data_IF_054196323748
#
_entry.id   IF_054196323748
#
_cell.length_a   1.000
_cell.length_b   1.000
_cell.length_c   1.000
_cell.angle_alpha   90.00
_cell.angle_beta   90.00
_cell.angle_gamma   90.00
#
_symmetry.space_group_name_H-M   'P 1'
#
loop_
_entity.id
_entity.type
_entity.pdbx_description
1 polymer ?
#
# COMPACT_ATOMS: atom_id res chain seq x y z
N UNK A 1 8.29 -6.86 -9.20
CA UNK A 1 8.12 -5.72 -10.05
C UNK A 1 7.70 -4.29 -9.41
N UNK A 2 7.94 -3.61 -9.94
CA UNK A 2 8.18 -1.86 -9.23
C UNK A 2 6.59 -1.50 -10.06
N UNK A 3 5.74 -1.31 -9.21
CA UNK A 3 3.97 -0.45 -9.91
C UNK A 3 3.97 0.96 -9.09
N UNK A 4 3.49 1.69 -9.87
CA UNK A 4 2.38 3.11 -9.20
C UNK A 4 1.00 2.11 -8.69
N UNK A 5 1.28 2.63 -7.09
CA UNK A 5 -0.13 2.16 -6.26
C UNK A 5 -0.91 3.56 -5.81
N UNK A 6 -1.74 3.55 -6.12
CA UNK A 6 -2.66 4.85 -4.60
C UNK A 6 -2.70 3.76 -3.72
N UNK A 7 -2.69 4.80 -3.02
CA UNK A 7 -3.30 4.27 -1.47
C UNK A 7 -3.67 5.39 -0.82
N UNK A 8 -5.32 4.79 -0.29
CA UNK A 8 -6.21 5.94 0.57
C UNK A 8 -6.16 5.20 2.16
N UNK A 9 -6.41 6.25 2.85
CA UNK A 9 -6.25 6.08 4.32
C UNK A 9 -6.95 7.30 5.06
N UNK A 10 -8.06 7.13 5.83
CA UNK A 10 -8.47 8.54 6.54
C UNK A 10 -7.23 8.87 7.05
N UNK A 11 -6.04 9.02 7.46
CA UNK A 11 -5.05 10.15 8.67
C UNK A 11 -4.71 10.90 7.06
N UNK A 12 -4.27 10.42 5.85
CA UNK A 12 -3.26 11.25 4.80
C UNK A 12 -4.93 11.72 3.41
N UNK A 13 -6.38 11.28 3.57
CA UNK A 13 -6.79 11.00 2.41
C UNK A 13 -6.01 9.87 1.13
N UNK A 14 -5.98 10.44 -0.31
CA UNK A 14 -4.94 9.46 -0.99
C UNK A 14 -3.93 9.84 -1.08
N UNK A 15 -2.79 9.24 -1.92
CA UNK A 15 -1.44 9.25 -2.68
C UNK A 15 -0.87 8.48 -3.43
N UNK A 16 -0.09 8.24 -4.14
CA UNK A 16 0.24 7.88 -5.32
C UNK A 16 2.09 7.75 -4.69
N UNK A 17 2.06 6.12 -4.43
CA UNK A 17 3.26 6.04 -4.37
C UNK A 17 3.98 4.66 -4.96
N UNK A 18 5.21 4.34 -4.88
CA UNK A 18 5.86 3.11 -5.58
C UNK A 18 6.37 2.14 -4.78
N UNK A 19 6.30 0.53 -5.61
CA UNK A 19 6.46 -0.28 -4.42
C UNK A 19 7.67 -0.66 -4.44
N UNK A 20 7.93 -1.12 -3.94
CA UNK A 20 9.90 -1.85 -3.76
C UNK A 20 9.45 -3.28 -4.20
N UNK A 21 8.78 -3.89 -3.30
CA UNK A 21 8.91 -5.28 -3.68
C UNK A 21 6.93 -5.45 -3.74
N UNK A 22 6.64 -6.84 -4.25
CA UNK A 22 5.50 -6.78 -4.41
C UNK A 22 5.75 -8.58 -4.55
N UNK A 23 4.82 -9.65 -3.70
CA UNK A 23 4.71 -11.09 -3.69
C UNK A 23 3.18 -11.41 -3.73
N UNK A 24 2.66 -12.66 -3.50
CA UNK A 24 1.63 -13.34 -3.70
C UNK A 24 0.83 -12.72 -2.26
N UNK A 25 1.70 -12.53 -0.89
CA UNK A 25 0.80 -12.13 0.29
C UNK A 25 0.88 -10.48 0.70
N UNK A 26 1.73 -10.03 0.36
CA UNK A 26 1.57 -8.30 0.42
C UNK A 26 2.80 -7.91 -0.62
N UNK A 27 2.79 -6.28 -0.21
CA UNK A 27 3.45 -5.37 -1.09
C UNK A 27 4.43 -4.51 -0.14
N UNK A 28 5.46 -4.04 -0.14
CA UNK A 28 6.26 -3.25 0.15
C UNK A 28 6.22 -1.87 -0.19
N UNK A 29 5.48 -0.43 0.42
CA UNK A 29 6.20 0.96 -0.23
C UNK A 29 6.46 1.68 0.46
N UNK A 30 7.05 2.65 -0.63
CA UNK A 30 8.20 3.95 -0.10
C UNK A 30 7.08 5.10 0.05
N UNK A 31 6.51 5.45 1.38
CA UNK A 31 6.14 6.71 1.97
C UNK A 31 5.96 7.23 3.02
N UNK A 32 6.26 8.43 3.11
CA UNK A 32 6.40 8.84 4.85
C UNK A 32 5.36 8.54 5.38
N UNK A 33 4.17 9.05 4.64
CA UNK A 33 2.62 9.22 5.51
C UNK A 33 2.35 7.12 5.90
N UNK A 34 3.00 6.46 5.09
CA UNK A 34 2.88 5.20 5.40
C UNK A 34 3.93 4.45 6.88
N UNK A 35 5.24 5.39 6.84
CA UNK A 35 5.79 4.99 7.74
C UNK A 35 5.42 5.55 9.23
N UNK A 36 4.56 6.30 8.76
CA UNK A 36 3.81 7.05 10.24
C UNK A 36 2.64 6.20 10.87
N UNK A 37 2.00 4.99 10.06
CA UNK A 37 0.70 4.28 10.29
C UNK A 37 1.37 3.27 11.24
N UNK A 38 0.21 3.21 12.22
CA UNK A 38 0.72 2.36 13.35
C UNK A 38 0.52 0.71 12.33
N UNK A 39 1.10 -0.19 13.25
CA UNK A 39 0.98 -1.18 12.42
C UNK A 39 -0.31 -2.04 13.29
N UNK A 40 -1.09 -2.87 12.17
CA UNK A 40 -2.38 -3.04 12.11
C UNK A 40 -3.61 -2.33 11.63
N UNK A 41 -2.94 -1.11 11.11
CA UNK A 41 -4.11 0.10 10.01
C UNK A 41 -4.15 -0.64 8.91
N UNK A 42 -5.76 -0.54 8.83
CA UNK A 42 -6.03 -1.32 7.51
C UNK A 42 -5.94 0.05 6.16
N UNK A 43 -5.27 0.21 5.08
CA UNK A 43 -5.18 1.05 4.00
C UNK A 43 -5.95 0.41 3.00
N UNK A 44 -6.40 1.25 1.75
CA UNK A 44 -7.00 0.67 0.36
C UNK A 44 -6.08 1.15 -0.68
N UNK A 45 -5.70 -0.08 -1.31
CA UNK A 45 -4.67 0.50 -2.22
C UNK A 45 -5.30 -0.11 -3.83
N UNK A 46 -4.81 0.49 -5.06
CA UNK A 46 -5.37 0.14 -6.04
C UNK A 46 -4.11 0.15 -7.12
N UNK A 47 -3.45 -0.47 -7.86
CA UNK A 47 -2.89 -0.62 -8.82
C UNK A 47 -2.42 0.41 -9.82
N UNK A 48 -2.43 1.33 -10.66
CA UNK A 48 -2.34 2.42 -11.10
C UNK A 48 -1.87 1.72 -12.56
N UNK A 49 -2.04 2.58 -13.81
CA UNK A 49 -1.16 2.41 -14.85
C UNK A 49 -1.61 1.13 -15.89
N UNK A 50 -2.42 0.26 -15.41
CA UNK A 50 -3.35 -0.73 -16.27
C UNK A 50 -4.23 0.06 -17.16
N UNK A 51 -4.19 -0.50 -18.28
CA UNK A 51 -5.03 -0.29 -19.55
C UNK A 51 -6.80 -0.31 -19.21
N UNK A 52 -7.10 -0.57 -17.79
CA UNK A 52 -8.62 -0.57 -17.27
C UNK A 52 -7.55 -0.49 -15.09
N UNK A 53 -9.47 0.08 -14.97
CA UNK A 53 -9.00 0.22 -13.81
C UNK A 53 -8.87 -0.91 -12.54
N UNK A 54 -7.31 -1.04 -12.02
CA UNK A 54 -7.15 -2.44 -10.92
C UNK A 54 -8.17 -2.29 -9.89
N UNK A 55 -8.22 -3.56 -9.37
CA UNK A 55 -9.34 -3.90 -8.29
C UNK A 55 -8.45 -3.05 -7.21
N UNK A 56 -9.67 -2.75 -6.16
CA UNK A 56 -9.08 -1.84 -4.85
C UNK A 56 -8.82 -2.59 -3.87
N UNK A 57 -8.04 -2.99 -3.11
CA UNK A 57 -7.82 -4.02 -2.04
C UNK A 57 -7.66 -3.41 -0.52
N UNK A 58 -8.07 -4.00 0.09
CA UNK A 58 -7.74 -4.12 1.71
C UNK A 58 -6.31 -4.57 2.10
N UNK A 59 -5.45 -3.57 2.88
CA UNK A 59 -4.63 -4.67 2.76
C UNK A 59 -4.09 -3.43 5.05
N UNK A 60 -3.53 -4.98 5.21
CA UNK A 60 -3.09 -4.34 6.94
C UNK A 60 -1.27 -4.08 7.08
N UNK A 61 -1.51 -2.65 7.72
CA UNK A 61 0.25 -2.60 7.72
C UNK A 61 0.75 -3.92 8.71
N UNK A 62 1.47 -4.10 8.26
CA UNK A 62 2.17 -5.28 9.17
C UNK A 62 3.70 -5.17 9.63
N UNK A 63 4.27 -4.23 8.94
CA UNK A 63 5.65 -3.57 9.78
C UNK A 63 5.55 -1.87 8.71
N UNK A 64 6.34 -0.94 9.59
CA UNK A 64 6.86 0.00 9.41
C UNK A 64 8.35 0.03 9.65
N UNK A 65 8.93 1.13 8.65
CA UNK A 65 10.91 1.12 9.26
C UNK A 65 10.53 2.98 8.34
N UNK A 66 11.75 3.18 8.77
CA UNK A 66 11.92 4.74 7.96
C UNK A 66 11.99 5.54 7.08
N UNK A 67 11.80 4.10 5.58
CA UNK A 67 11.45 4.32 4.62
C UNK A 67 10.09 4.29 4.04
N UNK A 68 9.39 3.54 4.93
CA UNK A 68 7.39 2.74 4.40
C UNK A 68 7.03 2.05 5.17
N UNK A 69 6.03 1.22 4.64
CA UNK A 69 5.45 0.57 5.32
C UNK A 69 5.62 -1.16 4.39
N UNK A 70 5.82 -1.89 5.12
CA UNK A 70 5.19 -3.97 4.53
C UNK A 70 3.73 -3.72 5.01
N UNK A 71 2.72 -3.90 3.41
CA UNK A 71 1.39 -4.28 3.93
C UNK A 71 1.42 -5.66 3.65
N UNK A 72 0.14 -6.55 4.68
CA UNK A 72 -0.32 -7.69 3.70
C UNK A 72 -1.56 -7.93 3.67
N UNK A 73 -1.98 -8.71 2.22
CA UNK A 73 -3.15 -8.31 1.47
C UNK A 73 -4.01 -9.32 2.13
N UNK A 74 -5.56 -8.27 2.88
CA UNK A 74 -6.66 -8.82 2.74
C UNK A 74 -7.56 -9.91 2.02
N UNK A 75 -7.83 -11.24 2.55
CA UNK A 75 -8.28 -11.64 1.28
C UNK A 75 -9.75 -11.51 1.41
N UNK A 76 -10.57 -10.89 0.70
CA UNK A 76 -12.06 -10.83 0.45
C UNK A 76 -12.57 -11.57 -0.11
#
# INVERSE_FOLDING_TARGET
MRCRIKISHPNFGELIAQTRDLSDGGVYVRHPDLAALPVGSIVRGQVQDLPMEAPILEMEVMRVDAEGAGLRFLAS
#
